data_IF_541280283486
#
_entry.id   IF_541280283486
#
_cell.length_a   1.000
_cell.length_b   1.000
_cell.length_c   1.000
_cell.angle_alpha   90.00
_cell.angle_beta   90.00
_cell.angle_gamma   90.00
#
_symmetry.space_group_name_H-M   'P 1'
#
loop_
_entity.id
_entity.type
_entity.pdbx_description
1 polymer ?
#
# COMPACT_ATOMS: atom_id res chain seq x y z
N UNK A 1 -1.44 5.90 18.58
CA UNK A 1 -0.93 4.64 18.96
C UNK A 1 -0.10 4.10 18.03
N UNK A 2 0.90 3.35 18.12
CA UNK A 2 1.79 2.38 16.81
C UNK A 2 0.73 1.57 16.49
N UNK A 3 0.57 1.31 15.30
CA UNK A 3 0.17 0.09 14.63
C UNK A 3 0.94 -1.03 14.25
N UNK A 4 1.13 -2.59 14.53
CA UNK A 4 1.75 -3.44 14.05
C UNK A 4 1.41 -3.15 12.08
N UNK A 5 2.72 -2.86 11.57
CA UNK A 5 2.54 -2.74 9.95
C UNK A 5 1.93 -3.82 9.58
N UNK A 6 2.47 -5.61 9.79
CA UNK A 6 2.00 -6.31 9.55
C UNK A 6 0.49 -6.70 9.56
N UNK A 7 -0.06 -6.73 10.57
CA UNK A 7 -1.51 -6.88 10.96
C UNK A 7 -2.27 -6.18 10.29
N UNK A 8 -1.77 -4.96 9.48
CA UNK A 8 -2.38 -4.05 9.10
C UNK A 8 -2.25 -4.52 7.57
N UNK A 9 -1.27 -4.39 7.13
CA UNK A 9 -1.27 -4.85 5.52
C UNK A 9 -1.94 -6.25 5.60
N UNK A 10 -1.93 -7.13 6.29
CA UNK A 10 -2.93 -8.41 5.80
C UNK A 10 -4.12 -7.74 6.13
N UNK A 11 -4.85 -6.95 6.25
CA UNK A 11 -6.52 -7.01 6.33
C UNK A 11 -6.53 -5.83 5.57
N UNK A 12 -5.72 -4.85 4.64
CA UNK A 12 -5.81 -4.30 3.53
C UNK A 12 -5.92 -5.10 2.67
N UNK A 13 -5.00 -6.24 2.48
CA UNK A 13 -5.18 -7.51 1.43
C UNK A 13 -6.25 -8.31 1.50
N UNK A 14 -6.76 -8.25 2.75
CA UNK A 14 -8.17 -9.33 2.44
C UNK A 14 -9.00 -8.16 2.35
N UNK A 15 -8.97 -6.80 2.91
CA UNK A 15 -10.15 -6.00 2.36
C UNK A 15 -10.28 -6.16 0.80
N UNK A 16 -8.88 -5.24 -0.09
CA UNK A 16 -9.00 -5.26 -1.54
C UNK A 16 -9.33 -6.59 -2.11
N UNK A 17 -8.96 -7.70 -1.79
CA UNK A 17 -9.47 -9.40 -2.32
C UNK A 17 -11.13 -9.30 -2.27
N UNK A 18 -11.36 -8.47 -1.08
CA UNK A 18 -13.01 -9.08 -1.24
C UNK A 18 -13.79 -7.84 -2.28
N UNK A 19 -13.25 -6.16 -2.15
CA UNK A 19 -14.13 -5.99 -3.24
C UNK A 19 -13.62 -5.89 -4.37
N UNK A 20 -12.73 -6.72 -4.82
CA UNK A 20 -12.27 -7.46 -6.33
C UNK A 20 -12.75 -8.68 -6.24
N UNK A 21 -13.40 -9.50 -5.45
CA UNK A 21 -14.25 -10.48 -5.51
C UNK A 21 -16.08 -9.99 -5.87
N UNK A 22 -16.47 -8.93 -4.96
CA UNK A 22 -17.70 -7.86 -5.02
C UNK A 22 -18.10 -7.50 -6.69
N UNK A 23 -16.50 -7.00 -6.99
CA UNK A 23 -16.85 -5.88 -8.02
C UNK A 23 -16.61 -7.13 -9.71
N UNK A 24 -16.17 -8.63 -9.41
CA UNK A 24 -16.55 -9.23 -10.51
C UNK A 24 -17.69 -10.10 -10.19
N UNK A 25 -18.01 -10.29 -9.26
CA UNK A 25 -19.68 -10.66 -8.96
C UNK A 25 -20.57 -9.77 -9.18
N UNK A 26 -20.36 -8.79 -9.45
CA UNK A 26 -21.34 -7.53 -10.14
C UNK A 26 -21.22 -7.79 -11.47
N UNK A 27 -22.26 -8.11 -11.97
CA UNK A 27 -22.34 -7.92 -13.64
C UNK A 27 -22.07 -6.56 -14.15
N UNK A 28 -20.91 -6.12 -14.39
CA UNK A 28 -20.74 -4.50 -14.59
C UNK A 28 -20.67 -4.95 -16.23
N UNK A 29 -20.80 -3.23 -16.91
CA UNK A 29 -20.52 -2.99 -18.13
C UNK A 29 -19.24 -3.50 -19.10
N UNK A 30 -19.45 -3.95 -19.86
CA UNK A 30 -17.98 -3.86 -20.56
C UNK A 30 -16.78 -2.82 -20.61
N UNK A 31 -16.07 -2.58 -19.90
CA UNK A 31 -15.09 -1.39 -20.06
C UNK A 31 -14.77 -0.94 -18.78
N UNK A 32 -15.09 -0.86 -17.41
CA UNK A 32 -15.45 -0.55 -16.16
C UNK A 32 -13.99 -1.36 -15.62
N UNK A 33 -12.94 -1.33 -15.37
CA UNK A 33 -11.93 -1.65 -14.17
C UNK A 33 -11.82 -1.38 -13.30
N UNK A 34 -11.55 -2.82 -12.58
CA UNK A 34 -11.70 -2.46 -10.75
C UNK A 34 -10.03 -1.67 -10.74
N UNK A 35 -10.72 -0.54 -9.75
CA UNK A 35 -9.76 0.02 -9.35
C UNK A 35 -10.14 0.52 -7.97
N UNK A 36 -8.82 -0.76 -7.57
CA UNK A 36 -8.66 -0.83 -5.57
C UNK A 36 -8.23 0.73 -5.03
N UNK A 37 -9.25 0.64 -3.67
CA UNK A 37 -8.88 2.36 -3.06
C UNK A 37 -7.42 2.32 -2.80
N UNK A 38 -6.96 3.67 -2.60
CA UNK A 38 -5.88 3.54 -1.80
C UNK A 38 -5.18 2.99 -0.69
N UNK A 39 -4.21 2.75 -0.37
CA UNK A 39 -3.76 2.50 0.87
C UNK A 39 -4.38 2.82 1.77
N UNK A 40 -4.39 4.19 1.98
CA UNK A 40 -4.39 4.65 3.77
C UNK A 40 -5.92 4.91 3.61
N UNK A 41 -6.75 4.64 2.28
CA UNK A 41 -8.24 5.04 2.91
C UNK A 41 -8.51 3.55 3.44
N UNK A 42 -8.31 2.29 3.02
CA UNK A 42 -8.36 1.18 3.59
C UNK A 42 -7.97 1.18 5.08
N UNK A 43 -6.88 1.98 5.26
CA UNK A 43 -5.73 1.82 6.63
C UNK A 43 -7.08 2.37 7.53
N UNK A 44 -7.40 3.92 7.11
CA UNK A 44 -8.58 4.63 8.29
C UNK A 44 -9.53 3.68 8.40
N UNK A 45 -9.99 3.26 7.75
CA UNK A 45 -11.22 2.09 7.76
C UNK A 45 -11.26 0.73 8.88
N UNK A 46 -9.87 0.49 9.09
CA UNK A 46 -9.11 -0.73 9.85
C UNK A 46 -9.34 -0.06 11.17
N UNK A 47 -10.30 -0.12 12.28
CA UNK A 47 -10.03 -0.19 13.86
C UNK A 47 -9.04 -1.03 14.29
N UNK A 48 -8.06 -0.45 13.64
CA UNK A 48 -6.96 -1.30 14.96
C UNK A 48 -6.66 -1.15 16.05
N UNK A 49 -7.33 -1.01 16.93
CA UNK A 49 -7.93 -0.97 18.18
C UNK A 49 -9.05 -2.18 18.66
N UNK A 50 -9.85 -2.13 17.58
CA UNK A 50 -10.70 -3.42 18.01
C UNK A 50 -10.12 -4.77 17.69
N UNK A 51 -9.33 -4.84 17.04
CA UNK A 51 -8.40 -5.68 16.18
C UNK A 51 -7.34 -6.23 16.82
N UNK A 52 -6.93 -5.30 17.84
CA UNK A 52 -6.10 -5.73 19.01
C UNK A 52 -4.72 -5.46 17.98
N UNK A 53 -4.60 -4.43 17.13
CA UNK A 53 -3.44 -4.51 15.91
C UNK A 53 -2.21 -3.39 17.22
N UNK A 54 -2.54 -2.55 17.91
CA UNK A 54 -1.92 -1.70 18.71
C UNK A 54 -0.90 -2.57 19.38
N UNK A 55 0.46 -2.36 19.22
CA UNK A 55 1.99 -2.98 19.57
C UNK A 55 2.06 -2.31 21.13
N UNK A 56 2.35 -3.18 22.09
CA UNK A 56 2.87 -2.41 23.40
C UNK A 56 4.20 -1.83 23.31
N UNK A 57 4.97 -0.86 23.91
CA UNK A 57 5.88 -0.17 23.82
C UNK A 57 6.25 -1.28 25.08
N UNK A 58 7.62 -1.51 24.98
CA UNK A 58 8.83 -2.08 25.92
C UNK A 58 9.68 -0.64 26.00
N UNK A 59 9.29 -0.10 27.60
CA UNK A 59 9.96 0.92 27.79
C UNK A 59 11.77 0.25 28.31
N UNK A 60 12.06 -0.57 28.63
CA UNK A 60 13.72 -0.63 28.46
C UNK A 60 14.43 -0.79 27.61
N UNK A 61 13.56 -1.45 26.56
CA UNK A 61 14.22 -1.46 24.54
C UNK A 61 13.77 -0.27 23.89
N UNK A 62 12.62 0.28 24.33
CA UNK A 62 11.98 1.79 23.72
C UNK A 62 11.62 0.58 22.18
N UNK A 63 11.32 -0.93 22.44
CA UNK A 63 10.93 -1.45 21.20
C UNK A 63 9.35 -1.06 21.33
N UNK A 64 8.55 -1.65 20.04
CA UNK A 64 7.31 -2.17 19.89
C UNK A 64 6.75 -3.84 19.70
N UNK A 65 6.02 -3.98 20.70
CA UNK A 65 6.17 -5.24 20.75
C UNK A 65 4.32 -5.77 20.13
N UNK A 66 4.11 -6.42 18.88
CA UNK A 66 2.64 -6.88 18.80
C UNK A 66 2.69 -7.98 19.30
N UNK A 67 1.14 -8.24 20.10
CA UNK A 67 0.70 -9.30 20.78
C UNK A 67 0.32 -10.55 19.39
N UNK A 68 -0.22 -9.83 18.55
CA UNK A 68 -1.06 -10.85 17.28
C UNK A 68 0.29 -11.72 16.39
N UNK A 69 1.12 -10.89 15.77
CA UNK A 69 2.15 -11.32 14.61
C UNK A 69 3.55 -11.93 15.74
N UNK A 70 3.59 -11.21 16.82
CA UNK A 70 5.11 -11.15 17.53
C UNK A 70 5.90 -10.45 16.73
N UNK A 71 6.03 -9.27 16.15
CA UNK A 71 6.38 -8.26 15.48
C UNK A 71 7.19 -7.59 16.91
N UNK A 72 8.55 -7.41 16.83
CA UNK A 72 9.20 -6.92 17.73
C UNK A 72 10.37 -5.63 17.20
N UNK A 73 10.24 -4.67 17.10
CA UNK A 73 10.44 -3.06 16.23
C UNK A 73 10.76 -2.34 17.16
N UNK A 74 11.81 -1.40 16.68
CA UNK A 74 11.64 0.28 17.07
C UNK A 74 10.97 0.92 16.15
N UNK A 75 10.65 2.35 16.78
CA UNK A 75 9.35 3.06 15.99
C UNK A 75 10.11 3.21 14.05
N UNK A 76 11.59 3.58 14.03
CA UNK A 76 11.71 3.74 12.66
C UNK A 76 11.83 2.61 12.05
N UNK A 77 12.37 1.09 12.31
CA UNK A 77 11.88 0.29 11.83
C UNK A 77 9.99 -0.21 11.63
N UNK A 78 9.67 0.15 12.17
CA UNK A 78 7.85 0.22 11.88
C UNK A 78 7.43 1.05 11.40
N UNK A 79 8.03 2.19 10.74
CA UNK A 79 8.13 3.29 9.75
C UNK A 79 8.39 2.32 8.53
N UNK A 80 9.47 1.89 8.33
CA UNK A 80 10.12 1.49 7.47
C UNK A 80 9.46 0.17 6.96
N UNK A 81 8.83 -0.57 7.88
CA UNK A 81 8.08 -1.95 7.53
C UNK A 81 7.09 -1.03 6.39
N UNK A 82 6.19 -0.23 7.27
CA UNK A 82 4.90 0.25 6.81
C UNK A 82 5.38 0.75 5.04
N UNK A 83 6.49 1.56 5.00
CA UNK A 83 7.01 2.60 3.73
C UNK A 83 7.14 1.06 2.81
N UNK A 84 7.63 -0.01 3.43
CA UNK A 84 7.99 -1.14 2.46
C UNK A 84 6.59 -1.73 2.02
N UNK A 85 5.64 -1.95 2.78
CA UNK A 85 4.52 -2.89 2.69
C UNK A 85 3.50 -1.67 1.71
N UNK A 86 3.58 -0.83 2.13
CA UNK A 86 2.68 0.77 1.15
C UNK A 86 2.78 0.51 -0.24
N UNK A 87 4.27 0.57 -0.72
CA UNK A 87 4.70 0.34 -2.02
C UNK A 87 4.19 -0.63 -2.56
N UNK A 88 3.42 -0.85 -3.77
CA UNK A 88 2.71 -1.42 -4.88
C UNK A 88 4.49 -1.93 -5.42
N UNK A 89 4.27 -2.66 -5.58
CA UNK A 89 5.72 -3.54 -6.98
C UNK A 89 5.41 -2.74 -7.92
N UNK A 90 6.54 -1.82 -8.52
CA UNK A 90 6.54 -1.32 -9.53
C UNK A 90 6.12 -2.05 -10.82
N UNK A 91 5.00 -2.38 -11.26
CA UNK A 91 4.65 -2.66 -12.57
C UNK A 91 5.33 -2.00 -13.94
N UNK A 92 5.70 -2.94 -15.20
CA UNK A 92 6.09 -2.33 -15.92
C UNK A 92 5.64 -1.12 -16.81
N UNK A 93 3.65 -1.29 -16.39
CA UNK A 93 2.80 -0.22 -16.58
C UNK A 93 2.91 1.04 -16.18
N UNK A 94 3.27 1.07 -14.96
CA UNK A 94 3.22 2.32 -14.22
C UNK A 94 4.15 2.99 -14.81
N UNK A 95 4.99 2.75 -15.67
CA UNK A 95 6.11 4.08 -16.23
C UNK A 95 6.24 4.20 -17.07
N UNK A 96 4.60 3.89 -17.86
CA UNK A 96 4.09 3.92 -19.54
C UNK A 96 3.49 5.58 -19.37
N UNK A 97 4.35 6.06 -20.20
CA UNK A 97 4.51 7.55 -20.29
C UNK A 97 5.27 8.60 -20.16
N UNK A 98 6.74 8.45 -20.42
CA UNK A 98 7.47 8.95 -19.62
C UNK A 98 7.56 10.07 -20.73
N UNK A 99 6.75 11.24 -20.51
CA UNK A 99 6.44 12.79 -21.26
C UNK A 99 7.53 13.59 -21.48
N UNK A 100 9.13 13.05 -20.81
CA UNK A 100 10.39 13.75 -20.89
C UNK A 100 10.58 13.05 -22.43
N UNK A 101 10.31 11.27 -22.32
CA UNK A 101 10.77 10.82 -23.86
C UNK A 101 10.20 11.53 -25.05
N UNK A 102 9.01 11.41 -25.14
CA UNK A 102 8.46 12.02 -26.27
C UNK A 102 8.78 13.73 -26.53
N UNK A 103 9.13 14.57 -25.23
CA UNK A 103 9.25 15.52 -25.68
C UNK A 103 10.63 15.79 -25.83
N UNK A 104 11.98 15.36 -25.82
CA UNK A 104 13.36 15.01 -26.08
C UNK A 104 13.47 14.37 -27.38
N UNK A 105 12.27 13.57 -27.81
CA UNK A 105 12.62 12.82 -28.96
C UNK A 105 12.42 13.79 -30.02
N UNK A 106 10.92 14.92 -29.89
CA UNK A 106 10.22 16.10 -30.39
C UNK A 106 11.56 16.53 -30.85
N UNK A 107 11.94 17.23 -30.28
CA UNK A 107 13.56 18.41 -30.28
C UNK A 107 14.81 17.76 -30.82
N UNK A 108 14.64 16.73 -30.83
CA UNK A 108 16.13 16.27 -31.70
C UNK A 108 15.24 16.08 -33.10
N UNK A 109 14.36 15.45 -33.27
CA UNK A 109 13.36 15.77 -34.89
C UNK A 109 13.67 16.88 -34.99
N UNK A 110 13.56 18.33 -34.31
CA UNK A 110 13.84 19.93 -34.83
C UNK A 110 14.72 20.16 -34.90
N UNK A 111 15.61 19.36 -34.71
CA UNK A 111 17.51 19.86 -34.78
C UNK A 111 17.97 19.15 -36.03
N UNK A 112 17.40 18.17 -36.47
CA UNK A 112 17.67 17.44 -38.07
C UNK A 112 17.00 18.07 -39.11
N UNK A 113 16.43 19.14 -39.33
CA UNK A 113 15.58 19.69 -40.38
C UNK A 113 16.11 20.99 -40.41
#
# INVERSE_FOLDING_TARGET
MVNCPECVSREIAKRKKQLEADFKAEEQEEGYEFRAPPYRELEDEIDSESMGFVMKLDPATKHFICKRCGLYATREQVSDIRYKLSRKESTKSDKQYDYLDWWQKSKKDKEAE
#
